data_IF_586474036970
#
_entry.id   IF_586474036970
#
_cell.length_a   1.000
_cell.length_b   1.000
_cell.length_c   1.000
_cell.angle_alpha   90.00
_cell.angle_beta   90.00
_cell.angle_gamma   90.00
#
_symmetry.space_group_name_H-M   'P 1'
#
loop_
_entity.id
_entity.type
_entity.pdbx_description
1 polymer ?
#
# COMPACT_ATOMS: atom_id res chain seq x y z
N UNK A 1 24.50 -3.49 -31.71
CA UNK A 1 23.99 -2.19 -31.01
C UNK A 1 24.42 -2.61 -29.65
N UNK A 2 25.06 -2.06 -28.66
CA UNK A 2 24.78 -2.52 -27.15
C UNK A 2 24.03 -1.49 -26.76
N UNK A 3 22.55 -2.01 -26.09
CA UNK A 3 21.82 -0.99 -25.19
C UNK A 3 21.97 -0.44 -24.19
N UNK A 4 23.14 -1.39 -23.37
CA UNK A 4 23.47 -1.10 -22.09
C UNK A 4 24.71 -0.32 -21.98
N UNK A 5 24.67 0.45 -22.82
CA UNK A 5 25.37 2.06 -22.95
C UNK A 5 25.03 3.28 -22.82
N UNK A 6 23.14 2.93 -23.55
CA UNK A 6 22.37 3.47 -23.89
C UNK A 6 21.62 4.06 -22.61
N UNK A 7 21.26 2.91 -22.33
CA UNK A 7 20.24 2.88 -20.57
C UNK A 7 20.85 4.47 -19.54
N UNK A 8 19.56 5.05 -19.33
CA UNK A 8 19.67 6.11 -18.13
C UNK A 8 19.82 5.53 -16.90
N UNK A 9 20.42 5.99 -16.41
CA UNK A 9 20.96 6.12 -14.46
C UNK A 9 19.59 5.59 -13.98
N UNK A 10 18.42 6.03 -14.03
CA UNK A 10 17.04 5.65 -13.86
C UNK A 10 17.37 4.05 -13.83
N UNK A 11 17.34 3.55 -15.21
CA UNK A 11 17.35 2.24 -15.97
C UNK A 11 18.00 1.46 -14.94
N UNK A 12 19.30 2.07 -14.76
CA UNK A 12 20.48 1.16 -14.33
C UNK A 12 20.04 0.86 -12.73
N UNK A 13 19.35 1.52 -11.88
CA UNK A 13 18.97 1.97 -10.77
C UNK A 13 17.51 1.00 -10.62
N UNK A 14 16.81 0.53 -11.23
CA UNK A 14 15.87 -0.66 -11.50
C UNK A 14 16.26 -1.70 -11.44
N UNK A 15 15.38 -2.29 -10.35
CA UNK A 15 15.56 -3.77 -10.28
C UNK A 15 14.18 -4.38 -10.27
N UNK A 16 14.31 -5.68 -10.83
CA UNK A 16 12.98 -6.31 -11.30
C UNK A 16 12.41 -6.55 -9.76
N UNK A 17 11.41 -6.93 -9.67
CA UNK A 17 10.31 -6.93 -8.38
C UNK A 17 10.51 -8.20 -7.99
N UNK A 18 11.04 -8.74 -6.86
CA UNK A 18 11.00 -10.58 -5.74
C UNK A 18 9.64 -10.82 -5.74
N UNK A 19 8.50 -10.07 -5.33
CA UNK A 19 7.36 -10.11 -5.39
C UNK A 19 6.90 -10.73 -7.06
N UNK A 20 6.96 -10.01 -7.85
CA UNK A 20 6.62 -10.41 -9.59
C UNK A 20 7.12 -11.59 -10.07
N UNK A 21 8.69 -11.72 -10.00
CA UNK A 21 9.35 -12.64 -10.08
C UNK A 21 8.69 -14.31 -9.47
N UNK A 22 8.40 -13.80 -8.07
CA UNK A 22 7.46 -14.98 -7.46
C UNK A 22 6.19 -15.34 -7.79
N UNK A 23 5.61 -14.51 -8.05
CA UNK A 23 4.51 -14.54 -8.92
C UNK A 23 4.34 -15.10 -10.06
N UNK A 24 5.35 -15.38 -10.87
CA UNK A 24 5.16 -16.15 -12.34
C UNK A 24 5.90 -17.40 -11.26
N UNK A 25 6.65 -17.72 -10.76
CA UNK A 25 6.71 -19.24 -10.30
C UNK A 25 5.86 -19.76 -9.58
N UNK A 26 4.49 -18.88 -8.81
CA UNK A 26 4.18 -19.63 -7.69
C UNK A 26 2.01 -19.75 -9.10
N UNK A 27 2.47 -19.14 -9.84
CA UNK A 27 1.42 -19.06 -10.89
C UNK A 27 0.88 -20.42 -11.49
N UNK A 28 1.79 -21.78 -10.52
CA UNK A 28 1.18 -22.97 -10.89
C UNK A 28 0.09 -23.73 -9.80
N UNK A 29 -1.15 -23.89 -10.60
CA UNK A 29 -1.93 -24.25 -9.92
C UNK A 29 -2.05 -24.83 -8.63
N UNK A 30 -0.81 -26.11 -7.86
CA UNK A 30 -0.64 -27.35 -7.11
C UNK A 30 0.34 -26.30 -5.86
N UNK A 31 0.25 -25.03 -6.52
CA UNK A 31 0.95 -24.20 -4.95
C UNK A 31 0.18 -23.34 -4.47
N UNK A 32 -0.09 -23.73 -3.07
CA UNK A 32 -0.99 -22.53 -2.76
C UNK A 32 0.07 -21.25 -2.44
N UNK A 33 -0.74 -19.99 -2.42
CA UNK A 33 0.17 -18.87 -2.28
C UNK A 33 -0.18 -18.01 -1.27
N UNK A 34 0.62 -18.22 -0.08
CA UNK A 34 0.25 -16.44 0.75
C UNK A 34 1.03 -15.25 0.22
N UNK A 35 1.88 -15.54 -0.93
CA UNK A 35 2.59 -14.16 -1.58
C UNK A 35 2.53 -12.96 -1.86
N UNK A 36 0.64 -13.41 -3.07
CA UNK A 36 0.32 -12.13 -3.36
C UNK A 36 -0.31 -11.15 -2.39
N UNK A 37 -0.30 -9.57 -2.71
CA UNK A 37 -1.07 -8.62 -2.11
C UNK A 37 -2.28 -8.35 -2.57
N UNK A 38 -3.14 -9.86 -3.16
CA UNK A 38 -4.32 -9.74 -3.99
C UNK A 38 -5.89 -9.68 -3.61
N UNK A 39 -6.85 -8.80 -3.49
CA UNK A 39 -7.99 -9.07 -3.16
C UNK A 39 -8.65 -10.57 -3.67
N UNK A 40 -9.55 -11.03 -2.87
CA UNK A 40 -10.06 -11.91 -3.10
C UNK A 40 -11.42 -11.58 -4.49
N UNK A 41 -11.11 -12.46 -5.87
CA UNK A 41 -11.90 -12.62 -7.13
C UNK A 41 -13.35 -12.83 -6.89
N UNK A 42 -13.68 -13.39 -5.69
CA UNK A 42 -14.82 -13.76 -6.06
C UNK A 42 -15.63 -12.70 -4.96
N UNK A 43 -15.34 -11.78 -4.35
CA UNK A 43 -15.80 -10.43 -3.67
C UNK A 43 -16.04 -9.42 -5.01
N UNK A 44 -15.64 -9.58 -6.15
CA UNK A 44 -15.78 -8.27 -7.15
C UNK A 44 -16.92 -8.30 -7.65
N UNK A 45 -17.74 -6.87 -7.61
CA UNK A 45 -18.78 -6.53 -7.69
C UNK A 45 -18.90 -6.99 -9.39
N UNK A 46 -18.90 -7.70 -10.34
CA UNK A 46 -18.87 -8.09 -11.59
C UNK A 46 -20.61 -7.67 -12.25
N UNK A 47 -21.34 -7.87 -11.55
CA UNK A 47 -23.13 -7.66 -11.98
C UNK A 47 -23.10 -5.92 -11.90
N UNK A 48 -22.48 -5.66 -11.04
CA UNK A 48 -22.37 -4.37 -10.78
C UNK A 48 -21.75 -3.49 -12.08
N UNK A 49 -20.64 -3.65 -11.93
CA UNK A 49 -19.60 -3.20 -13.01
C UNK A 49 -20.24 -3.14 -14.43
N UNK A 50 -20.40 -4.22 -14.45
CA UNK A 50 -21.01 -4.96 -15.76
C UNK A 50 -22.50 -3.60 -16.24
N UNK A 51 -23.17 -3.78 -15.21
CA UNK A 51 -24.49 -3.02 -15.59
C UNK A 51 -24.35 -1.06 -15.71
N UNK A 52 -23.03 -0.60 -14.98
CA UNK A 52 -22.50 0.84 -14.47
C UNK A 52 -21.82 0.58 -16.21
N UNK A 53 -21.44 0.00 -16.48
CA UNK A 53 -19.94 0.33 -17.72
C UNK A 53 -21.25 0.50 -19.07
N UNK A 54 -22.35 -0.58 -18.91
CA UNK A 54 -23.41 -0.40 -20.39
C UNK A 54 -23.92 1.16 -20.02
N UNK A 55 -24.77 1.38 -18.80
CA UNK A 55 -24.82 2.77 -18.80
C UNK A 55 -23.91 4.02 -19.15
N UNK A 56 -22.69 3.70 -18.70
CA UNK A 56 -21.88 4.87 -18.99
C UNK A 56 -21.79 5.09 -20.47
N UNK A 57 -21.32 4.01 -21.10
CA UNK A 57 -21.78 3.85 -22.94
C UNK A 57 -22.85 4.36 -23.46
N UNK A 58 -23.69 3.69 -23.03
CA UNK A 58 -24.96 4.31 -23.49
C UNK A 58 -25.47 6.07 -22.95
N UNK A 59 -25.56 6.52 -22.05
CA UNK A 59 -25.36 8.25 -20.98
C UNK A 59 -24.65 8.77 -21.73
N UNK A 60 -23.25 8.39 -21.65
CA UNK A 60 -22.13 9.38 -21.84
C UNK A 60 -20.86 9.16 -22.63
N UNK A 61 -21.31 8.17 -23.83
CA UNK A 61 -20.28 7.63 -24.51
C UNK A 61 -18.69 8.74 -25.09
N UNK A 62 -19.48 9.89 -25.37
CA UNK A 62 -18.83 11.23 -25.85
C UNK A 62 -17.38 11.52 -25.07
N UNK A 63 -18.13 11.54 -23.31
CA UNK A 63 -17.19 12.20 -21.99
C UNK A 63 -16.01 10.76 -21.63
N UNK A 64 -17.19 9.89 -22.05
CA UNK A 64 -16.07 7.83 -21.70
C UNK A 64 -14.90 7.40 -22.42
N UNK A 65 -15.27 7.93 -23.50
CA UNK A 65 -14.40 7.24 -24.64
C UNK A 65 -13.47 8.68 -25.28
N UNK A 66 -13.67 10.00 -25.17
CA UNK A 66 -12.67 10.80 -25.24
C UNK A 66 -11.31 11.35 -24.01
N UNK A 67 -10.25 12.18 -24.22
CA UNK A 67 -9.39 12.40 -23.44
C UNK A 67 -10.11 13.08 -22.42
N UNK A 68 -9.95 12.86 -21.03
CA UNK A 68 -10.12 13.51 -19.88
C UNK A 68 -9.26 14.67 -19.38
N UNK A 69 -9.60 15.26 -18.32
CA UNK A 69 -8.79 16.49 -17.89
C UNK A 69 -8.07 15.76 -17.05
N UNK A 70 -6.57 16.36 -16.86
CA UNK A 70 -5.44 15.36 -16.27
C UNK A 70 -5.57 15.87 -14.57
N UNK A 71 -6.24 16.56 -14.05
CA UNK A 71 -6.88 16.34 -13.09
C UNK A 71 -8.15 15.23 -12.16
N UNK A 72 -8.47 14.72 -13.46
CA UNK A 72 -9.61 13.95 -13.57
C UNK A 72 -10.95 14.30 -13.16
N UNK A 73 -12.15 13.66 -13.75
CA UNK A 73 -13.26 13.73 -13.51
C UNK A 73 -13.89 14.50 -12.68
N UNK A 74 -14.52 15.91 -13.14
CA UNK A 74 -14.96 16.74 -12.11
C UNK A 74 -15.62 16.21 -10.72
N UNK A 75 -16.73 16.15 -11.47
CA UNK A 75 -18.40 14.86 -11.19
C UNK A 75 -17.75 13.94 -9.68
N UNK A 76 -16.73 13.04 -9.99
CA UNK A 76 -15.68 12.33 -9.16
C UNK A 76 -14.92 12.80 -7.88
N UNK A 77 -14.14 13.74 -8.04
CA UNK A 77 -13.26 14.81 -7.38
C UNK A 77 -14.75 14.96 -6.40
N UNK A 78 -15.62 15.89 -7.15
CA UNK A 78 -16.60 16.26 -6.19
C UNK A 78 -16.98 14.84 -4.84
N UNK A 79 -17.32 13.92 -5.77
CA UNK A 79 -17.85 13.34 -4.72
C UNK A 79 -16.72 12.67 -4.03
N UNK A 80 -15.56 11.80 -4.08
CA UNK A 80 -14.68 12.09 -3.09
C UNK A 80 -14.60 13.08 -1.98
N UNK A 81 -14.49 14.18 -2.21
CA UNK A 81 -14.52 15.00 -1.41
C UNK A 81 -15.61 14.90 -0.04
N UNK A 82 -17.33 14.91 -0.96
CA UNK A 82 -18.34 13.99 0.12
C UNK A 82 -17.80 12.85 1.10
N UNK A 83 -17.03 11.73 0.06
CA UNK A 83 -16.73 10.46 0.74
C UNK A 83 -15.86 10.64 1.93
N UNK A 84 -14.70 11.71 1.64
CA UNK A 84 -13.40 11.98 2.72
C UNK A 84 -13.96 12.51 3.60
N UNK A 85 -15.50 13.40 3.56
CA UNK A 85 -15.96 14.51 4.89
C UNK A 85 -16.43 13.56 5.79
N UNK A 86 -17.22 12.65 5.27
CA UNK A 86 -18.32 12.02 5.80
C UNK A 86 -17.27 10.33 6.35
N UNK A 87 -16.39 9.94 5.99
CA UNK A 87 -15.61 8.49 6.20
C UNK A 87 -14.47 8.95 7.22
N UNK A 88 -13.92 9.85 6.24
CA UNK A 88 -12.25 9.95 7.15
C UNK A 88 -12.25 11.87 8.39
N UNK A 89 -13.17 12.65 8.19
CA UNK A 89 -13.46 13.44 8.47
C UNK A 89 -12.38 14.38 8.22
N UNK A 90 -12.00 14.35 6.73
CA UNK A 90 -11.32 15.44 5.80
C UNK A 90 -11.99 15.93 5.16
N UNK A 91 -11.04 17.90 5.43
CA UNK A 91 -12.07 18.54 4.38
C UNK A 91 -11.24 19.09 3.54
N UNK A 92 -11.65 18.63 2.05
CA UNK A 92 -10.54 19.48 1.54
C UNK A 92 -11.63 19.56 0.29
N UNK A 93 -11.24 20.91 -1.25
CA UNK A 93 -11.89 20.88 -2.06
C UNK A 93 -11.41 19.98 -3.37
N UNK A 94 -12.88 20.21 -4.42
CA UNK A 94 -11.88 19.40 -5.61
C UNK A 94 -10.60 19.53 -6.18
N UNK A 95 -9.88 20.69 -6.19
CA UNK A 95 -8.72 21.85 -6.42
C UNK A 95 -7.57 20.78 -5.40
N UNK A 96 -7.81 20.18 -4.67
CA UNK A 96 -7.03 19.48 -3.59
C UNK A 96 -6.85 17.61 -3.80
N UNK A 97 -7.26 18.06 -5.15
CA UNK A 97 -7.40 16.16 -5.89
C UNK A 97 -7.41 16.00 -6.58
N UNK A 98 -5.92 15.39 -7.22
CA UNK A 98 -5.54 14.93 -8.66
C UNK A 98 -5.90 13.39 -8.58
N UNK A 99 -6.48 12.74 -9.78
CA UNK A 99 -6.98 11.20 -10.09
C UNK A 99 -5.44 10.87 -10.72
N UNK A 100 -5.32 9.41 -10.20
CA UNK A 100 -3.99 8.93 -10.76
C UNK A 100 -4.21 7.27 -10.67
N UNK A 101 -3.08 6.54 -11.63
CA UNK A 101 -3.34 5.26 -11.86
C UNK A 101 -3.02 4.93 -10.99
N UNK A 102 -3.88 4.31 -9.60
CA UNK A 102 -3.93 3.76 -8.61
C UNK A 102 -2.33 4.32 -7.82
N UNK A 103 -2.09 4.02 -6.56
CA UNK A 103 -1.16 4.30 -5.27
C UNK A 103 0.75 4.76 -6.19
N UNK A 104 0.41 3.54 -6.68
CA UNK A 104 1.97 3.41 -7.12
C UNK A 104 2.12 4.16 -8.55
N UNK A 105 1.18 5.11 -9.30
CA UNK A 105 1.34 6.19 -9.99
C UNK A 105 1.81 7.65 -9.00
N UNK A 106 0.95 7.93 -7.64
CA UNK A 106 1.42 8.47 -7.15
C UNK A 106 2.56 8.38 -5.98
N UNK A 107 3.26 7.39 -5.66
CA UNK A 107 4.28 6.60 -5.07
C UNK A 107 5.47 7.67 -6.62
N UNK A 108 5.66 6.85 -7.38
CA UNK A 108 6.51 7.49 -8.44
C UNK A 108 6.74 8.89 -8.94
N UNK A 109 4.98 9.61 -8.90
CA UNK A 109 5.32 11.05 -9.32
C UNK A 109 5.41 11.57 -7.93
N UNK A 110 5.53 11.44 -6.89
CA UNK A 110 5.96 12.22 -5.53
C UNK A 110 7.29 12.02 -5.44
N UNK A 111 8.09 10.93 -5.81
CA UNK A 111 9.42 10.53 -6.24
C UNK A 111 9.64 11.57 -6.82
N UNK A 112 9.66 11.61 -7.98
CA UNK A 112 9.67 12.38 -9.12
C UNK A 112 9.91 13.98 -8.89
N UNK A 113 8.08 14.49 -7.98
CA UNK A 113 8.30 15.62 -7.88
C UNK A 113 9.23 16.25 -6.51
N UNK A 114 9.91 15.67 -5.77
CA UNK A 114 10.23 16.13 -4.48
C UNK A 114 11.57 15.75 -4.30
N UNK A 115 12.09 14.44 -5.17
CA UNK A 115 13.48 14.16 -4.66
C UNK A 115 14.56 14.21 -5.76
N UNK A 116 16.05 14.42 -5.59
CA UNK A 116 17.05 14.12 -6.46
C UNK A 116 17.42 13.31 -6.07
N UNK A 117 18.71 12.55 -6.23
CA UNK A 117 19.65 11.55 -6.53
C UNK A 117 20.17 11.95 -5.37
N UNK A 118 20.23 11.00 -4.03
CA UNK A 118 20.65 11.52 -2.84
C UNK A 118 20.12 11.58 -2.07
N UNK A 119 18.91 12.60 -2.14
CA UNK A 119 18.40 13.45 -1.11
C UNK A 119 17.49 12.28 -0.39
N UNK A 120 17.56 12.70 1.13
CA UNK A 120 16.88 11.49 2.02
C UNK A 120 15.78 11.74 2.36
N UNK A 121 15.05 10.83 2.18
CA UNK A 121 13.59 10.04 2.85
C UNK A 121 13.38 9.44 3.85
N UNK A 122 12.51 9.20 5.26
CA UNK A 122 12.24 8.20 5.94
C UNK A 122 11.40 7.24 6.05
N UNK A 123 10.87 6.37 6.27
CA UNK A 123 10.22 5.23 5.98
C UNK A 123 10.00 4.02 7.55
N UNK A 124 8.94 4.33 7.41
CA UNK A 124 8.59 2.67 8.75
C UNK A 124 9.89 1.63 8.14
N UNK A 125 10.47 0.72 9.27
CA UNK A 125 11.19 -0.17 8.74
C UNK A 125 10.22 -1.32 9.57
N UNK A 126 10.27 -2.53 9.26
CA UNK A 126 9.95 -2.61 7.47
C UNK A 126 8.83 -1.81 6.79
N UNK A 127 8.73 -1.64 5.33
CA UNK A 127 7.68 -0.75 5.00
C UNK A 127 7.47 -1.39 3.16
N UNK A 128 6.12 -1.01 2.77
CA UNK A 128 6.55 -1.17 1.16
C UNK A 128 6.90 -1.78 0.76
N UNK A 129 7.27 -2.93 -0.19
CA UNK A 129 8.68 -2.85 -1.18
C UNK A 129 8.03 -1.87 -2.60
N UNK A 130 7.38 -1.72 -3.11
CA UNK A 130 6.48 -1.06 -4.00
C UNK A 130 7.11 0.64 -3.56
N UNK A 131 7.17 1.07 -2.41
CA UNK A 131 7.26 2.08 -2.59
C UNK A 131 8.71 2.37 -2.39
N UNK A 132 9.39 1.39 -1.67
CA UNK A 132 10.73 1.46 -1.75
C UNK A 132 11.39 1.31 -3.27
N UNK A 133 11.06 0.68 -4.06
CA UNK A 133 10.89 0.84 -5.42
C UNK A 133 11.12 1.80 -6.36
N UNK A 134 10.17 2.65 -6.01
CA UNK A 134 9.81 3.57 -6.23
C UNK A 134 10.75 5.30 -6.15
N UNK A 135 11.26 4.92 -5.26
CA UNK A 135 11.67 5.77 -4.23
C UNK A 135 13.32 5.89 -4.33
N UNK A 136 13.99 4.32 -4.86
CA UNK A 136 15.32 4.12 -4.78
C UNK A 136 15.39 4.21 -6.45
N UNK A 137 14.57 3.88 -7.45
CA UNK A 137 14.05 4.50 -9.02
C UNK A 137 14.65 6.07 -8.94
N UNK A 138 13.81 6.83 -8.13
CA UNK A 138 14.65 8.02 -8.13
C UNK A 138 16.08 9.17 -7.67
N UNK A 139 16.20 7.79 -6.56
CA UNK A 139 17.48 7.66 -6.47
C UNK A 139 17.87 8.05 -5.02
N UNK A 140 16.58 7.97 -4.36
CA UNK A 140 16.34 8.79 -3.04
C UNK A 140 17.50 7.87 -1.76
N UNK A 141 18.25 8.65 -0.92
CA UNK A 141 18.69 7.92 0.01
C UNK A 141 17.54 7.66 0.70
N UNK A 142 17.41 6.08 1.14
CA UNK A 142 16.15 5.41 2.09
C UNK A 142 16.59 5.56 3.55
N UNK A 143 15.93 6.10 4.42
CA UNK A 143 16.54 5.58 6.39
C UNK A 143 15.34 5.16 6.15
N UNK A 144 15.60 3.67 7.16
CA UNK A 144 14.70 3.16 7.56
C UNK A 144 14.50 3.50 9.36
N UNK A 145 13.56 3.54 9.59
CA UNK A 145 13.07 4.02 11.10
C UNK A 145 12.65 2.75 11.63
N UNK A 146 13.24 2.91 13.11
CA UNK A 146 12.45 1.23 13.58
C UNK A 146 10.69 1.09 13.80
N UNK A 147 10.40 0.23 13.78
CA UNK A 147 8.82 0.55 14.52
C UNK A 147 8.78 -1.57 15.65
N UNK A 148 7.71 -1.29 16.01
CA UNK A 148 7.53 -1.75 17.07
C UNK A 148 5.79 -2.66 16.70
N UNK A 149 4.90 -3.37 17.31
CA UNK A 149 3.78 -3.80 17.43
C UNK A 149 2.62 -2.39 16.89
N UNK A 150 2.42 -1.28 17.05
CA UNK A 150 2.09 -0.63 17.01
C UNK A 150 2.80 0.52 15.79
N UNK A 151 3.70 0.18 15.13
CA UNK A 151 4.42 0.89 13.67
C UNK A 151 5.40 1.47 14.46
N UNK A 152 5.77 2.68 13.17
CA UNK A 152 6.89 3.29 13.36
C UNK A 152 7.09 4.25 15.15
N UNK A 153 8.57 3.55 15.69
CA UNK A 153 9.00 4.74 17.04
C UNK A 153 9.25 5.99 17.11
N UNK A 154 8.13 6.52 16.98
CA UNK A 154 8.48 8.32 17.01
C UNK A 154 9.56 8.85 18.14
N UNK A 155 10.46 8.39 18.65
CA UNK A 155 12.00 8.69 18.80
C UNK A 155 12.91 8.20 18.22
N UNK A 156 12.99 7.06 17.58
CA UNK A 156 13.95 6.67 16.85
C UNK A 156 13.77 7.15 14.94
N UNK A 157 12.38 7.97 14.64
CA UNK A 157 12.26 8.77 13.83
C UNK A 157 12.68 9.96 14.54
N UNK A 158 12.57 11.03 15.29
CA UNK A 158 13.13 11.95 15.38
C UNK A 158 14.51 11.91 15.89
N UNK A 159 15.47 11.00 16.20
CA UNK A 159 16.54 10.85 16.45
C UNK A 159 17.01 11.35 14.74
N UNK A 160 16.54 9.84 13.58
CA UNK A 160 16.77 10.46 12.96
C UNK A 160 17.20 11.75 11.82
N UNK A 161 16.10 12.17 11.78
CA UNK A 161 15.61 13.60 11.60
C UNK A 161 16.51 15.12 11.95
N UNK A 162 17.09 14.01 13.82
CA UNK A 162 17.99 15.37 14.14
C UNK A 162 19.12 15.14 13.63
N UNK A 163 19.82 13.55 13.24
CA UNK A 163 21.27 13.33 12.64
C UNK A 163 21.21 13.86 11.24
N UNK A 164 20.18 14.52 10.01
CA UNK A 164 20.22 14.63 9.30
C UNK A 164 20.36 16.11 9.42
N UNK A 165 19.78 16.86 10.24
CA UNK A 165 19.75 18.31 9.99
C UNK A 165 21.06 18.94 10.66
N UNK A 166 21.90 17.72 11.98
CA UNK A 166 22.97 18.09 12.17
C UNK A 166 24.42 17.94 11.05
N UNK A 167 24.06 17.02 10.18
CA UNK A 167 24.75 16.82 8.76
C UNK A 167 24.07 17.86 8.01
N UNK A 168 23.38 19.23 8.01
CA UNK A 168 22.84 19.98 7.04
C UNK A 168 22.22 19.61 5.93
N UNK A 169 21.47 18.36 6.04
CA UNK A 169 20.93 17.51 5.04
C UNK A 169 19.28 17.74 5.57
N UNK A 170 18.87 18.14 4.73
CA UNK A 170 16.50 18.19 4.75
C UNK A 170 16.23 16.71 4.07
N UNK A 171 15.12 15.73 4.89
CA UNK A 171 14.57 15.03 5.09
C UNK A 171 13.55 15.25 4.24
N UNK A 172 13.07 14.83 3.11
CA UNK A 172 12.28 15.52 1.99
C UNK A 172 11.04 15.06 2.03
N UNK A 173 10.39 13.80 2.62
CA UNK A 173 9.25 13.31 3.23
C UNK A 173 9.45 11.57 4.06
N UNK A 174 8.81 11.82 5.29
CA UNK A 174 8.13 10.53 6.03
C UNK A 174 7.12 9.53 5.18
N UNK A 175 7.45 8.89 4.71
CA UNK A 175 6.62 7.68 3.91
C UNK A 175 5.54 6.84 4.75
N UNK A 176 4.63 6.59 4.91
CA UNK A 176 3.99 5.68 6.36
C UNK A 176 2.91 5.29 5.77
N UNK A 177 2.31 3.74 6.10
CA UNK A 177 1.41 3.09 5.60
C UNK A 177 0.45 2.73 7.10
N UNK A 178 -0.35 3.93 7.57
CA UNK A 178 -0.56 4.15 9.33
C UNK A 178 -1.59 3.16 9.39
N UNK A 179 -2.23 2.51 8.29
CA UNK A 179 -3.18 1.83 8.99
C UNK A 179 -3.36 0.42 8.02
N UNK A 180 -3.00 -0.60 8.99
CA UNK A 180 -3.09 -2.49 8.64
C UNK A 180 -1.71 -2.50 7.63
N UNK A 181 -0.66 -1.80 8.00
CA UNK A 181 0.66 -1.89 7.35
C UNK A 181 1.09 -2.55 6.22
N UNK A 182 1.31 -2.86 5.06
CA UNK A 182 2.33 -3.80 4.40
C UNK A 182 3.73 -3.46 4.56
N UNK A 183 4.44 -4.52 5.51
CA UNK A 183 3.68 -5.86 5.36
C UNK A 183 2.95 -6.30 6.88
N UNK A 184 3.13 -5.55 7.74
CA UNK A 184 3.09 -6.18 9.18
C UNK A 184 1.89 -6.38 9.47
N UNK A 185 0.94 -5.52 8.97
CA UNK A 185 -0.45 -5.59 9.29
C UNK A 185 -1.17 -4.68 10.80
N UNK A 186 0.34 -3.81 11.13
CA UNK A 186 -0.25 -3.15 12.58
C UNK A 186 -0.70 -1.78 11.73
N UNK A 187 -1.29 -0.89 13.14
CA UNK A 187 -1.85 0.41 12.66
C UNK A 187 -1.19 1.45 13.85
N UNK A 188 -0.64 2.17 13.41
CA UNK A 188 -0.14 3.61 14.34
C UNK A 188 -1.51 4.10 14.91
N UNK A 189 -1.43 4.25 16.58
CA UNK A 189 -2.70 4.57 17.30
C UNK A 189 -2.58 6.23 17.09
N UNK A 190 -3.66 6.42 17.25
CA UNK A 190 -3.93 8.16 17.27
C UNK A 190 -2.95 9.42 18.30
N UNK A 191 -2.60 8.91 19.05
CA UNK A 191 -1.59 9.56 19.78
C UNK A 191 -0.56 9.83 19.71
N UNK A 192 0.32 8.45 18.90
CA UNK A 192 1.48 8.48 18.36
C UNK A 192 1.78 9.08 16.43
N UNK A 193 0.61 9.08 15.62
CA UNK A 193 0.22 9.89 14.90
C UNK A 193 0.34 11.66 15.14
N UNK A 194 -0.21 12.00 16.51
CA UNK A 194 -0.24 12.75 16.72
C UNK A 194 1.47 13.76 17.12
N UNK A 195 2.12 12.67 17.51
CA UNK A 195 3.92 12.94 18.08
C UNK A 195 4.42 12.52 16.91
N UNK A 196 4.29 12.07 15.91
CA UNK A 196 4.83 11.83 14.62
C UNK A 196 4.79 13.29 13.80
N UNK A 197 3.33 14.05 13.46
CA UNK A 197 2.97 15.06 12.76
C UNK A 197 3.86 16.63 13.95
N UNK A 198 3.78 16.32 14.63
CA UNK A 198 5.02 17.14 15.58
C UNK A 198 6.01 17.43 15.28
N UNK A 199 6.69 16.15 15.29
CA UNK A 199 8.41 16.03 14.82
C UNK A 199 8.68 16.15 13.58
N UNK A 200 7.66 15.62 12.29
CA UNK A 200 7.41 16.42 11.05
C UNK A 200 7.15 17.63 10.84
N UNK A 201 6.41 18.14 11.69
CA UNK A 201 6.48 20.17 11.81
C UNK A 201 7.70 20.41 12.27
N UNK A 202 8.46 19.95 13.57
CA UNK A 202 9.57 20.72 14.06
C UNK A 202 10.95 20.74 12.79
N UNK A 203 10.80 19.27 12.22
CA UNK A 203 11.84 19.20 11.12
C UNK A 203 11.48 19.81 9.93
N UNK A 204 10.33 20.47 9.46
CA UNK A 204 10.54 21.02 8.39
C UNK A 204 10.40 19.93 7.63
N UNK A 205 9.85 18.94 7.27
CA UNK A 205 9.58 18.02 6.52
C UNK A 205 7.38 17.48 6.53
N UNK A 206 7.54 16.62 5.28
CA UNK A 206 5.87 16.62 5.06
C UNK A 206 5.84 15.24 5.10
N UNK A 207 4.64 14.86 5.79
CA UNK A 207 4.03 12.98 5.47
C UNK A 207 3.64 12.61 4.56
N UNK A 208 4.14 11.76 3.98
CA UNK A 208 3.47 11.40 2.61
C UNK A 208 2.50 10.05 3.36
N UNK A 209 1.40 9.94 3.42
CA UNK A 209 0.43 9.00 4.04
C UNK A 209 -0.22 8.29 3.11
N UNK A 210 0.18 7.18 3.03
CA UNK A 210 0.01 5.71 2.27
C UNK A 210 -1.79 4.91 2.78
N UNK A 211 -3.02 5.32 2.28
CA UNK A 211 -3.85 4.50 2.91
C UNK A 211 -4.99 3.25 2.06
N UNK A 212 -4.03 2.39 1.65
CA UNK A 212 -4.95 1.68 0.58
C UNK A 212 -5.72 0.74 1.48
N UNK A 213 -5.45 0.66 2.81
CA UNK A 213 -6.08 -1.03 3.40
C UNK A 213 -7.40 -0.05 4.74
N UNK A 214 -7.10 1.03 5.05
CA UNK A 214 -7.55 1.95 6.12
C UNK A 214 -9.28 1.59 6.18
N UNK A 215 -10.30 1.28 5.54
CA UNK A 215 -11.55 1.03 4.90
C UNK A 215 -11.47 -0.32 5.57
N UNK A 216 -10.87 -1.19 5.26
CA UNK A 216 -10.49 -2.75 5.53
C UNK A 216 -10.36 -3.47 6.86
N UNK A 217 -10.98 -2.65 8.12
CA UNK A 217 -11.00 -2.59 9.53
C UNK A 217 -12.22 -3.49 9.97
N UNK A 218 -11.60 -4.38 10.82
CA UNK A 218 -12.91 -5.73 11.28
C UNK A 218 -12.70 -5.45 12.60
N UNK A 219 -12.11 -4.80 13.42
CA UNK A 219 -12.39 -4.40 14.99
C UNK A 219 -11.92 -3.15 15.10
N UNK A 220 -12.35 -2.42 16.40
CA UNK A 220 -11.85 -1.55 17.22
C UNK A 220 -12.16 -0.22 16.36
N UNK A 221 -11.94 0.69 16.68
CA UNK A 221 -12.01 2.26 16.04
C UNK A 221 -11.02 2.42 15.09
N UNK A 222 -10.99 3.29 13.82
CA UNK A 222 -9.96 4.11 12.94
C UNK A 222 -9.24 5.25 13.62
N UNK A 223 -8.01 5.23 14.26
CA UNK A 223 -7.39 6.26 14.50
C UNK A 223 -7.90 7.79 13.38
N UNK A 224 -7.40 8.86 13.39
CA UNK A 224 -7.82 9.67 12.41
C UNK A 224 -6.65 9.67 11.57
N UNK A 225 -6.81 10.28 10.16
CA UNK A 225 -5.68 10.13 9.48
C UNK A 225 -4.49 11.41 9.68
N UNK A 226 -3.46 10.94 9.26
CA UNK A 226 -2.63 12.33 9.32
C UNK A 226 -3.06 13.50 8.74
N UNK A 227 -3.78 13.60 7.74
CA UNK A 227 -4.22 14.74 6.75
C UNK A 227 -5.53 15.25 7.69
N UNK A 228 -6.32 14.65 8.29
CA UNK A 228 -7.04 14.86 9.56
C UNK A 228 -6.84 15.82 10.46
N UNK A 229 -5.97 15.13 10.82
CA UNK A 229 -4.83 15.69 12.29
C UNK A 229 -4.34 16.92 11.82
N UNK A 230 -3.60 17.04 11.00
CA UNK A 230 -3.10 18.69 10.39
C UNK A 230 -4.08 19.76 9.75
N UNK A 231 -5.57 19.30 9.97
CA UNK A 231 -6.16 20.21 9.52
C UNK A 231 -5.74 20.93 8.30
N UNK A 232 -5.96 20.12 7.41
CA UNK A 232 -5.36 21.25 5.32
C UNK A 232 -4.03 22.57 6.13
N UNK A 233 -3.24 22.12 6.95
CA UNK A 233 -2.06 22.89 7.58
C UNK A 233 -0.81 23.00 6.39
N UNK A 234 -0.66 21.73 5.17
CA UNK A 234 0.12 21.65 4.30
C UNK A 234 1.04 20.48 4.78
N UNK A 235 1.31 19.85 5.87
CA UNK A 235 2.39 18.94 6.34
C UNK A 235 2.06 17.35 5.97
N UNK A 236 0.83 17.39 5.03
CA UNK A 236 0.52 15.61 4.83
C UNK A 236 -0.38 15.95 3.45
N UNK A 237 0.75 15.17 2.81
CA UNK A 237 -0.02 14.64 1.54
C UNK A 237 -0.43 13.01 1.65
N UNK A 238 -1.96 12.54 1.57
CA UNK A 238 -2.65 11.46 1.36
C UNK A 238 -2.67 11.03 0.29
N UNK A 239 -2.42 9.75 -0.04
CA UNK A 239 -2.96 8.86 -1.02
C UNK A 239 -3.83 7.87 -0.70
N UNK A 240 -4.84 8.06 -1.78
CA UNK A 240 -5.80 6.53 -1.53
C UNK A 240 -6.10 6.03 -2.90
N UNK A 241 -6.45 4.50 -3.03
CA UNK A 241 -6.95 4.02 -3.91
C UNK A 241 -7.65 2.57 -3.81
N UNK A 242 -8.03 2.73 -5.32
CA UNK A 242 -9.67 1.81 -5.12
C UNK A 242 -9.57 0.07 -5.04
N UNK A 243 -8.06 -0.08 -5.38
CA UNK A 243 -7.30 -1.54 -5.25
C UNK A 243 -7.73 -2.46 -4.05
N UNK A 244 -8.10 -1.99 -3.21
CA UNK A 244 -8.59 -2.36 -1.80
C UNK A 244 -10.01 -2.83 -1.95
N UNK A 245 -10.72 -2.25 -2.29
CA UNK A 245 -11.98 -1.71 -1.63
C UNK A 245 -13.51 -1.82 -2.77
N UNK A 246 -12.49 -1.26 -4.07
CA UNK A 246 -13.57 -2.14 -5.33
C UNK A 246 -12.95 -2.89 -6.22
N UNK A 247 -11.91 -2.50 -7.48
CA UNK A 247 -11.47 -3.06 -8.16
C UNK A 247 -10.63 -3.04 -8.68
N UNK A 248 -9.27 -3.59 -8.40
CA UNK A 248 -7.82 -3.67 -8.39
C UNK A 248 -7.46 -3.32 -10.38
N UNK A 249 -8.06 -4.15 -10.77
CA UNK A 249 -8.09 -3.94 -12.75
C UNK A 249 -8.05 -2.26 -12.48
N UNK A 250 -8.97 -1.45 -12.22
CA UNK A 250 -9.22 -0.22 -12.92
C UNK A 250 -8.22 0.74 -12.86
N UNK A 251 -7.14 0.21 -11.88
CA UNK A 251 -5.81 0.88 -11.90
C UNK A 251 -6.44 2.31 -11.38
N UNK A 252 -7.15 2.96 -10.64
CA UNK A 252 -7.72 3.91 -9.68
C UNK A 252 -7.51 4.21 -8.38
N UNK A 253 -7.06 5.49 -8.12
CA UNK A 253 -6.78 6.04 -6.76
C UNK A 253 -6.44 7.75 -7.42
N UNK A 254 -6.00 8.26 -6.02
CA UNK A 254 -6.08 9.47 -6.04
C UNK A 254 -5.11 10.01 -5.01
N UNK A 255 -4.90 11.17 -5.15
CA UNK A 255 -4.14 12.16 -4.02
C UNK A 255 -5.23 13.49 -3.98
N UNK A 256 -4.45 13.30 -2.06
CA UNK A 256 -4.90 14.69 -1.41
C UNK A 256 -4.03 15.63 -0.76
N UNK A 257 -3.36 16.59 -1.13
CA UNK A 257 -2.79 17.45 -0.87
C UNK A 257 -3.09 19.05 -0.65
N UNK A 258 -1.67 19.86 -0.50
CA UNK A 258 -2.19 21.12 -0.84
C UNK A 258 -2.18 22.05 -2.16
N UNK A 259 -3.24 22.92 -2.56
CA UNK A 259 -3.68 23.17 -3.99
C UNK A 259 -2.24 23.19 -4.82
N UNK A 260 -1.38 24.25 -4.11
CA UNK A 260 -0.19 24.61 -4.28
C UNK A 260 1.04 23.18 -5.40
N UNK A 261 0.56 22.01 -4.84
CA UNK A 261 1.55 20.72 -4.45
C UNK A 261 0.83 20.18 -5.56
N UNK A 262 -0.79 19.71 -5.40
CA UNK A 262 -1.38 19.07 -6.83
C UNK A 262 -1.65 19.65 -7.72
N UNK A 263 -1.18 21.29 -8.12
CA UNK A 263 -1.04 21.69 -9.53
C UNK A 263 0.30 20.94 -10.12
N UNK A 264 1.06 20.79 -8.91
CA UNK A 264 2.91 20.18 -9.55
C UNK A 264 2.68 18.85 -10.05
N UNK A 265 1.68 18.20 -9.14
CA UNK A 265 1.35 17.06 -9.76
C UNK A 265 0.13 16.68 -11.09
N UNK A 266 -0.54 17.80 -11.36
CA UNK A 266 -1.02 17.73 -12.52
C UNK A 266 -0.05 18.09 -13.87
N UNK A 267 0.83 19.34 -13.45
CA UNK A 267 1.76 19.18 -14.51
C UNK A 267 2.50 17.98 -14.98
N UNK A 268 3.11 17.20 -14.14
CA UNK A 268 3.97 16.27 -14.08
C UNK A 268 2.69 14.78 -14.63
N UNK A 269 2.16 14.59 -14.36
CA UNK A 269 1.15 13.88 -15.40
C UNK A 269 0.74 13.87 -16.81
N UNK A 270 0.66 15.40 -17.25
CA UNK A 270 0.49 16.16 -18.39
C UNK A 270 1.57 15.29 -19.03
N UNK A 271 2.83 15.01 -18.54
CA UNK A 271 3.79 14.89 -19.31
C UNK A 271 4.15 13.37 -19.15
N UNK A 272 3.70 12.71 -18.08
CA UNK A 272 3.30 10.84 -18.05
C UNK A 272 2.03 10.29 -18.73
N UNK A 273 1.54 10.77 -18.86
CA UNK A 273 0.51 10.24 -19.25
C UNK A 273 -0.77 10.65 -19.71
N UNK A 274 -0.84 12.03 -19.80
CA UNK A 274 -1.97 13.06 -19.80
C UNK A 274 -3.08 13.12 -18.66
N UNK A 275 -3.93 11.97 -18.67
CA UNK A 275 -5.03 12.06 -17.91
C UNK A 275 -5.16 10.01 -17.44
N UNK A 276 -5.65 10.25 -16.29
CA UNK A 276 -6.27 9.13 -16.24
C UNK A 276 -7.90 8.71 -17.02
N UNK A 277 -7.82 6.88 -17.20
CA UNK A 277 -8.86 6.79 -17.79
C UNK A 277 -10.56 7.27 -17.47
N UNK A 278 -11.06 7.90 -18.48
CA UNK A 278 -11.97 8.64 -18.48
C UNK A 278 -13.55 7.69 -18.04
N UNK A 279 -13.26 6.77 -18.58
CA UNK A 279 -14.62 5.51 -18.85
C UNK A 279 -14.42 4.86 -17.56
N UNK A 280 -13.44 4.43 -16.75
CA UNK A 280 -12.93 3.56 -15.65
C UNK A 280 -13.49 5.00 -14.30
N UNK A 281 -13.19 6.13 -14.68
CA UNK A 281 -13.45 7.11 -13.68
C UNK A 281 -15.09 7.78 -13.95
N UNK A 282 -15.29 7.55 -15.26
CA UNK A 282 -17.39 7.97 -14.99
C UNK A 282 -17.97 6.22 -14.44
N UNK A 283 -17.27 5.14 -14.65
CA UNK A 283 -17.98 3.86 -13.91
C UNK A 283 -17.87 3.91 -12.67
N UNK A 284 -16.37 4.43 -11.91
CA UNK A 284 -16.13 4.52 -10.30
C UNK A 284 -17.10 5.44 -9.75
N UNK A 285 -17.44 6.85 -10.21
CA UNK A 285 -18.32 8.12 -9.91
C UNK A 285 -19.85 7.38 -9.90
N UNK A 286 -20.22 6.45 -10.65
CA UNK A 286 -21.62 5.98 -10.73
C UNK A 286 -21.57 4.84 -9.80
N UNK A 287 -20.77 4.17 -9.24
CA UNK A 287 -20.81 3.38 -8.40
C UNK A 287 -20.29 3.88 -6.77
N UNK A 288 -20.24 5.13 -6.66
CA UNK A 288 -20.10 5.69 -5.73
C UNK A 288 -21.47 6.53 -5.70
N UNK A 289 -21.90 7.44 -6.42
CA UNK A 289 -23.23 7.62 -6.75
C UNK A 289 -24.39 7.27 -6.29
N UNK A 290 -24.10 5.99 -6.50
CA UNK A 290 -25.30 4.60 -6.30
C UNK A 290 -25.14 4.52 -4.69
N UNK A 291 -24.23 4.74 -3.86
CA UNK A 291 -23.61 4.20 -2.66
C UNK A 291 -23.39 2.64 -2.57
N UNK A 292 -22.93 2.13 -3.67
CA UNK A 292 -22.87 0.98 -3.45
C UNK A 292 -21.35 0.26 -3.12
N UNK A 293 -20.34 1.33 -2.89
CA UNK A 293 -19.10 1.15 -2.24
C UNK A 293 -19.06 0.88 -0.85
N UNK A 294 -20.09 1.56 -0.40
CA UNK A 294 -20.30 1.43 1.45
C UNK A 294 -20.36 -0.30 1.44
N UNK A 295 -21.45 -0.59 1.08
CA UNK A 295 -21.73 -1.65 0.90
C UNK A 295 -21.56 -3.09 0.09
N UNK A 296 -20.39 -2.98 -0.32
CA UNK A 296 -19.36 -3.50 -1.04
C UNK A 296 -18.29 -3.81 0.27
N UNK A 297 -17.85 -2.57 0.92
CA UNK A 297 -16.80 -2.42 1.54
C UNK A 297 -17.50 -3.41 2.79
N UNK A 298 -18.75 -3.50 3.20
CA UNK A 298 -18.80 -4.16 4.33
C UNK A 298 -19.14 -5.74 3.72
N UNK A 299 -19.42 -6.43 2.84
CA UNK A 299 -18.60 -7.80 2.17
C UNK A 299 -17.49 -8.25 2.51
N UNK A 300 -16.70 -6.79 1.86
CA UNK A 300 -15.06 -7.37 1.81
C UNK A 300 -15.12 -7.25 3.82
N UNK A 301 -14.94 -6.78 4.09
CA UNK A 301 -15.04 -6.75 5.52
C UNK A 301 -15.27 -8.02 6.14
N UNK A 302 -16.59 -8.33 6.14
CA UNK A 302 -16.77 -9.61 7.10
C UNK A 302 -16.22 -10.49 6.31
N UNK A 303 -16.23 -10.60 5.01
CA UNK A 303 -14.96 -12.40 4.55
C UNK A 303 -13.87 -12.22 4.39
N UNK A 304 -12.67 -10.89 4.65
CA UNK A 304 -11.92 -10.79 5.52
C UNK A 304 -11.28 -10.83 6.92
N UNK A 305 -12.77 -11.11 8.00
CA UNK A 305 -12.64 -10.75 9.07
C UNK A 305 -12.36 -12.21 9.50
N UNK A 306 -13.39 -13.23 9.04
CA UNK A 306 -13.38 -14.75 9.06
C UNK A 306 -12.15 -15.62 8.29
N UNK A 307 -11.87 -15.25 7.23
CA UNK A 307 -10.31 -15.46 6.43
C UNK A 307 -9.15 -15.06 8.07
N UNK A 308 -8.60 -13.91 8.43
CA UNK A 308 -7.90 -13.64 9.06
C UNK A 308 -8.27 -14.58 10.58
N UNK A 309 -9.21 -14.72 10.77
CA UNK A 309 -9.97 -15.28 12.38
C UNK A 309 -9.29 -16.54 11.90
N UNK A 310 -9.50 -17.60 10.97
CA UNK A 310 -9.20 -18.67 10.62
C UNK A 310 -7.68 -18.95 10.06
N UNK A 311 -7.11 -18.09 9.95
CA UNK A 311 -5.64 -17.91 9.51
C UNK A 311 -5.21 -17.71 10.71
N UNK A 312 -5.19 -16.59 12.21
CA UNK A 312 -4.80 -17.25 13.37
C UNK A 312 -4.98 -18.16 14.01
N UNK A 313 -6.31 -18.50 14.24
CA UNK A 313 -6.27 -20.25 14.77
C UNK A 313 -5.44 -21.31 14.28
N UNK A 314 -5.62 -21.09 12.80
CA UNK A 314 -4.54 -22.83 12.10
C UNK A 314 -2.80 -22.02 12.77
N UNK A 315 -2.56 -20.82 12.26
CA UNK A 315 -1.02 -20.65 13.36
C UNK A 315 -1.33 -20.96 14.42
N UNK A 316 -1.98 -20.89 15.20
CA UNK A 316 -2.14 -21.01 16.76
C UNK A 316 -1.97 -22.87 17.04
N UNK A 317 -2.76 -23.72 16.21
CA UNK A 317 -2.32 -24.68 16.31
C UNK A 317 -1.38 -25.39 15.92
N UNK A 318 -0.89 -25.19 14.70
CA UNK A 318 0.39 -25.94 13.72
C UNK A 318 1.82 -25.40 13.83
N UNK A 319 1.59 -24.35 14.21
CA UNK A 319 3.16 -23.29 14.20
C UNK A 319 3.99 -23.67 15.44
N UNK A 320 5.65 -23.90 15.50
CA UNK A 320 5.89 -23.92 16.57
C UNK A 320 6.15 -22.80 17.29
N UNK A 321 6.16 -23.24 18.46
CA UNK A 321 6.33 -22.52 19.80
C UNK A 321 7.33 -21.24 19.67
N UNK A 322 8.56 -21.57 18.83
CA UNK A 322 9.62 -20.30 18.00
C UNK A 322 9.24 -19.33 17.29
N UNK A 323 8.05 -19.75 17.27
CA UNK A 323 7.76 -18.74 15.78
C UNK A 323 6.66 -17.56 16.15
N UNK A 324 6.65 -15.79 16.12
CA UNK A 324 5.58 -15.46 16.77
C UNK A 324 5.04 -14.68 15.11
N UNK A 325 3.96 -13.84 15.76
CA UNK A 325 3.12 -13.54 14.41
C UNK A 325 2.26 -12.32 14.46
N UNK A 326 2.10 -11.23 14.07
CA UNK A 326 1.25 -10.14 14.36
C UNK A 326 -0.20 -10.12 14.36
N UNK A 327 -0.84 -9.48 15.07
CA UNK A 327 -2.53 -9.70 14.96
C UNK A 327 -3.48 -8.62 14.58
N UNK A 328 -3.31 -8.46 12.78
CA UNK A 328 -3.99 -7.27 12.40
C UNK A 328 -5.41 -7.11 13.01
N UNK A 329 -5.82 -6.14 13.15
CA UNK A 329 -7.25 -5.54 12.98
C UNK A 329 -8.29 -5.08 11.56
N UNK A 330 -7.30 -5.66 11.05
CA UNK A 330 -8.12 -4.79 9.46
C UNK A 330 -6.89 -5.16 8.57
N UNK A 331 -7.06 -5.26 6.93
CA UNK A 331 -6.10 -5.44 6.08
C UNK A 331 -6.21 -6.50 5.44
N UNK A 332 -4.82 -6.76 5.13
CA UNK A 332 -4.64 -8.09 4.12
C UNK A 332 -3.80 -9.16 4.41
N UNK A 333 -2.86 -8.09 5.33
CA UNK A 333 -1.56 -9.43 5.55
C UNK A 333 -1.38 -9.63 7.05
N UNK A 334 -0.45 -10.58 6.82
CA UNK A 334 0.01 -10.98 8.74
C UNK A 334 1.50 -11.00 8.57
N UNK A 335 2.46 -10.79 9.38
CA UNK A 335 3.86 -11.27 9.68
C UNK A 335 4.28 -11.95 10.43
N UNK A 336 4.98 -12.76 9.85
CA UNK A 336 5.36 -14.25 10.65
C UNK A 336 7.00 -13.47 10.88
N UNK A 337 7.41 -14.03 12.35
CA UNK A 337 9.14 -13.59 12.57
C UNK A 337 9.60 -15.10 12.87
N UNK A 338 10.30 -16.04 12.10
CA UNK A 338 10.79 -16.61 12.82
C UNK A 338 12.41 -16.77 13.61
N UNK A 339 12.71 -18.02 13.98
CA UNK A 339 13.80 -17.58 14.82
C UNK A 339 15.36 -16.84 14.10
N UNK A 340 15.79 -16.17 15.02
CA UNK A 340 17.31 -15.32 14.25
C UNK A 340 18.12 -16.07 13.32
N UNK A 341 18.31 -17.70 13.26
CA UNK A 341 19.00 -18.42 12.40
C UNK A 341 18.53 -19.03 11.75
N UNK A 342 16.57 -18.47 11.42
CA UNK A 342 16.36 -19.76 10.23
C UNK A 342 16.17 -18.08 9.20
N UNK A 343 16.39 -18.58 7.84
CA UNK A 343 16.26 -17.22 7.13
C UNK A 343 15.59 -17.94 5.70
N UNK A 344 14.29 -16.65 6.20
CA UNK A 344 13.23 -17.12 5.25
C UNK A 344 13.41 -16.94 3.75
N UNK A 345 14.10 -16.22 3.20
CA UNK A 345 14.77 -16.24 1.88
C UNK A 345 15.02 -17.89 1.33
N UNK A 346 15.98 -18.64 2.72
CA UNK A 346 16.72 -19.74 1.89
C UNK A 346 15.57 -20.43 2.46
N UNK A 347 14.59 -20.65 3.08
CA UNK A 347 13.36 -21.02 3.23
C UNK A 347 12.45 -21.03 2.37
N UNK A 348 12.35 -19.81 1.45
CA UNK A 348 11.27 -20.25 0.32
C UNK A 348 11.31 -21.57 -0.67
N UNK A 349 12.36 -21.73 -1.31
CA UNK A 349 12.61 -22.92 -2.20
C UNK A 349 11.83 -24.34 -1.56
N UNK A 350 12.16 -24.21 -0.66
CA UNK A 350 11.71 -25.92 0.12
C UNK A 350 10.38 -25.61 0.41
N UNK A 351 9.83 -24.14 0.71
CA UNK A 351 8.42 -24.32 0.92
C UNK A 351 7.67 -24.70 -0.69
N UNK A 352 8.58 -23.80 -1.76
CA UNK A 352 7.66 -23.95 -2.77
C UNK A 352 7.42 -25.45 -3.55
N UNK A 353 8.69 -26.47 -2.67
CA UNK A 353 9.09 -27.94 -2.90
C UNK A 353 7.74 -28.48 -2.25
N UNK A 354 7.50 -27.83 -1.30
CA UNK A 354 6.19 -28.65 -0.52
C UNK A 354 4.54 -27.66 -0.55
N UNK A 355 4.88 -27.28 -1.73
CA UNK A 355 3.85 -26.31 -2.04
C UNK A 355 2.96 -25.75 -1.46
N UNK A 356 3.88 -24.99 -1.16
CA UNK A 356 3.35 -23.52 -0.59
C UNK A 356 4.62 -22.33 -0.76
N UNK A 357 3.55 -20.97 -0.87
CA UNK A 357 4.76 -19.62 -1.11
C UNK A 357 4.35 -18.36 -0.09
N UNK A 358 5.25 -17.83 0.24
CA UNK A 358 5.15 -16.52 1.24
C UNK A 358 6.14 -15.36 0.72
N UNK A 359 6.14 -14.23 0.62
CA UNK A 359 7.09 -13.28 0.88
C UNK A 359 8.07 -13.53 1.73
N UNK A 360 9.30 -13.38 1.54
CA UNK A 360 10.35 -13.41 2.67
C UNK A 360 10.72 -11.67 2.56
N UNK A 361 10.52 -11.29 3.97
CA UNK A 361 10.80 -10.58 4.76
C UNK A 361 11.63 -9.20 4.35
N UNK A 362 13.02 -9.69 3.45
CA UNK A 362 14.42 -9.05 3.10
C UNK A 362 13.89 -7.79 2.39
N UNK A 363 12.74 -8.05 1.87
CA UNK A 363 12.94 -6.87 0.73
C UNK A 363 12.26 -6.08 1.41
N UNK A 364 11.72 -6.00 1.93
CA UNK A 364 10.59 -5.07 2.54
C UNK A 364 11.09 -4.00 3.65
N UNK A 365 12.67 -4.30 4.41
CA UNK A 365 13.56 -3.39 4.57
C UNK A 365 14.40 -2.59 3.66
N UNK A 366 14.70 -1.27 3.95
CA UNK A 366 15.85 -0.68 3.07
C UNK A 366 17.12 -0.71 2.86
N UNK A 367 17.48 -1.46 4.09
CA UNK A 367 19.39 -1.61 3.91
C UNK A 367 19.04 -3.87 3.67
N UNK A 368 17.94 -4.14 3.88
CA UNK A 368 18.03 -5.68 3.34
C UNK A 368 18.55 -6.55 3.98
N UNK A 369 18.44 -6.40 5.96
CA UNK A 369 19.49 -6.75 6.66
C UNK A 369 18.76 -7.56 7.24
N UNK A 370 17.53 -8.01 7.58
CA UNK A 370 16.23 -9.17 8.67
C UNK A 370 16.16 -9.70 7.52
N UNK A 371 16.71 -11.38 7.62
CA UNK A 371 16.11 -12.20 6.51
C UNK A 371 15.25 -13.07 7.57
N UNK A 372 14.75 -13.39 8.68
CA UNK A 372 14.39 -14.24 9.70
C UNK A 372 12.36 -13.85 9.59
N UNK A 373 11.89 -12.80 9.01
CA UNK A 373 10.67 -12.62 8.89
C UNK A 373 9.84 -12.79 7.33
N UNK A 374 8.64 -12.71 7.27
CA UNK A 374 7.94 -13.36 5.73
C UNK A 374 6.41 -12.75 6.38
N UNK A 375 6.40 -12.38 5.03
CA UNK A 375 4.69 -11.79 4.91
C UNK A 375 3.89 -12.73 4.58
N UNK A 376 2.63 -12.97 4.92
CA UNK A 376 1.35 -13.99 4.53
C UNK A 376 0.46 -12.80 3.79
N UNK A 377 -0.53 -12.92 2.85
CA UNK A 377 -1.79 -12.34 2.72
C UNK A 377 -2.66 -13.31 3.26
N UNK A 378 -3.46 -12.93 3.93
CA UNK A 378 -5.01 -13.86 4.46
C UNK A 378 -6.02 -13.36 3.42
N UNK A 379 -6.71 -12.85 2.64
CA UNK A 379 -7.63 -12.04 1.90
C UNK A 379 -7.64 -13.28 0.69
N UNK A 380 -6.52 -13.65 -0.08
CA UNK A 380 -6.98 -14.13 -1.43
C UNK A 380 -7.11 -15.62 -1.26
N UNK A 381 -5.89 -16.41 -0.23
CA UNK A 381 -6.90 -17.66 -0.93
C UNK A 381 -8.04 -18.13 0.37
N UNK A 382 -8.62 -19.70 -0.46
CA UNK A 382 -9.55 -19.93 0.10
C UNK A 382 -9.42 -20.31 1.37
N UNK A 383 -10.88 -21.00 2.52
CA UNK A 383 -10.64 -21.40 3.73
C UNK A 383 -9.42 -22.88 3.77
N UNK A 384 -9.91 -23.51 2.74
CA UNK A 384 -9.36 -24.89 2.59
C UNK A 384 -8.00 -25.14 2.59
N UNK A 385 -7.79 -23.50 1.05
CA UNK A 385 -6.46 -23.52 0.83
C UNK A 385 -5.10 -23.12 2.18
N UNK A 386 -6.22 -22.20 3.16
CA UNK A 386 -5.36 -21.54 3.80
C UNK A 386 -5.37 -22.68 4.98
N UNK A 387 -5.93 -23.58 5.44
CA UNK A 387 -5.74 -24.59 6.32
C UNK A 387 -4.42 -25.37 6.04
N UNK A 388 -4.89 -26.09 5.05
CA UNK A 388 -3.56 -26.48 4.14
C UNK A 388 -2.28 -26.15 3.98
N UNK A 389 -2.25 -25.15 3.20
CA UNK A 389 -1.00 -24.52 2.95
C UNK A 389 -0.43 -24.25 4.62
N UNK A 390 -0.77 -23.43 5.44
CA UNK A 390 -0.26 -23.10 6.77
C UNK A 390 -0.16 -24.60 7.30
N UNK A 391 -0.37 -25.69 7.10
CA UNK A 391 0.02 -27.27 7.55
C UNK A 391 1.18 -27.03 6.86
N UNK A 392 1.54 -26.92 5.77
CA UNK A 392 2.35 -27.02 5.02
C UNK A 392 3.83 -26.41 5.51
N UNK A 393 3.41 -25.34 5.21
CA UNK A 393 4.23 -23.99 6.05
C UNK A 393 5.05 -24.52 7.34
N UNK A 394 3.74 -24.73 8.50
CA UNK A 394 4.81 -25.24 9.39
C UNK A 394 5.44 -26.51 9.41
N UNK A 395 5.22 -27.31 8.85
CA UNK A 395 6.00 -28.35 8.71
C UNK A 395 7.55 -28.31 8.19
N UNK A 396 7.21 -26.99 6.85
CA UNK A 396 8.87 -27.09 6.43
C UNK A 396 9.25 -25.90 7.20
N UNK A 397 8.65 -25.37 8.24
CA UNK A 397 9.24 -24.89 9.60
C UNK A 397 10.17 -25.64 10.30
N UNK A 398 9.31 -26.09 10.68
CA UNK A 398 9.72 -27.73 12.12
C UNK A 398 11.01 -28.37 11.27
N UNK A 399 11.37 -28.48 10.05
CA UNK A 399 12.67 -29.42 9.63
C UNK A 399 13.76 -28.20 9.67
N UNK A 400 13.21 -26.79 9.68
CA UNK A 400 14.61 -25.93 9.74
C UNK A 400 15.09 -25.51 11.22
N UNK A 401 14.35 -25.85 12.33
CA UNK A 401 14.71 -25.27 13.53
C UNK A 401 15.49 -26.53 14.24
#
# INVERSE_FOLDING_TARGET
>A
MNYNELFSQVVQRSKASAIRELLKVIARPDIISFAGGLPDPELFPTKDVSAIMQDVLDESPKAALQYGTTEGFLALRQELVKLLKETEGITATPDQLVMVSASQQALDMTARLFVNPGDPIITACPTYLGALQAFHVAGAHIIGAASDDYGILAEDLEAKLARLKAAGKTCKFIYLVPDFQNPTGTTIPEERRVKILEIAKKYHTFILEDSPYRQVRFEGESPRTFYALDNGQGNVITMFTFSKVFVPGFRLGFIVGPEEVIRKYVILKQAMDLCTSPILQLATYEYLRRGLLLEHIKKIIASYREKRDLMLKTLAEYMPKEVSWTRPEGGLFLWLTLPKHVNATELLPKAIENKVAYVAGVDFYPDANVFNDMRLNFSYPTKEQMVEGLKRLAQTIKECL
#
